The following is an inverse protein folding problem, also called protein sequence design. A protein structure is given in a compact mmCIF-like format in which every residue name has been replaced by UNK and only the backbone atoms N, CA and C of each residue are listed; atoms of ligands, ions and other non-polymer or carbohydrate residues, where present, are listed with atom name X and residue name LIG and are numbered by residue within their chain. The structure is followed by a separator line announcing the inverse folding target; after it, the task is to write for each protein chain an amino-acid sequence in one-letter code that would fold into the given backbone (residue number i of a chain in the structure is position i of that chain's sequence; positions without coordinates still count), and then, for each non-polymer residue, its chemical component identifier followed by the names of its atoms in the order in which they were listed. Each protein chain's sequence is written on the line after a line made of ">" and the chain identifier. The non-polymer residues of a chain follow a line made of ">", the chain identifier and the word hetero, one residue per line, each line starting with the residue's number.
data_IF_232400163483
#
_entry.id   IF_232400163483
#
_cell.length_a   1.000
_cell.length_b   1.000
_cell.length_c   1.000
_cell.angle_alpha   90.00
_cell.angle_beta   90.00
_cell.angle_gamma   90.00
#
_symmetry.space_group_name_H-M   'P 1'
#
loop_
_entity.id
_entity.type
_entity.pdbx_description
1 polymer ?
#
# COMPACT_ATOMS: atom_id res chain seq x y z
N UNK A 1 3.08 30.63 -10.47
CA UNK A 1 4.36 28.73 -9.42
C UNK A 1 3.24 29.01 -8.13
N UNK A 2 2.33 28.03 -8.12
CA UNK A 2 1.38 27.71 -6.96
C UNK A 2 2.55 26.58 -6.63
N UNK A 3 3.13 26.81 -5.30
CA UNK A 3 3.86 26.42 -4.41
C UNK A 3 3.37 25.53 -3.49
N UNK A 4 4.41 24.10 -2.92
CA UNK A 4 4.20 23.23 -2.55
C UNK A 4 3.10 23.90 -0.85
N UNK A 5 3.37 25.45 -0.72
CA UNK A 5 2.34 26.29 0.17
C UNK A 5 0.96 25.85 -0.25
N UNK A 6 0.49 25.90 -1.44
CA UNK A 6 -0.72 25.68 -1.52
C UNK A 6 -1.75 23.98 -1.26
N UNK A 7 -0.72 23.10 -1.30
CA UNK A 7 -1.03 22.09 -1.44
C UNK A 7 -1.53 21.41 0.23
N UNK A 8 -0.20 22.13 0.80
CA UNK A 8 -0.80 21.84 2.42
C UNK A 8 -1.50 23.05 3.01
N UNK A 9 -2.09 24.10 2.63
CA UNK A 9 -2.77 24.92 3.11
C UNK A 9 -4.34 24.49 2.87
N UNK A 10 -4.71 23.88 1.97
CA UNK A 10 -5.91 23.09 1.07
C UNK A 10 -6.02 21.88 2.54
N UNK A 11 -5.09 21.04 2.39
CA UNK A 11 -4.96 20.13 3.50
C UNK A 11 -4.76 20.30 4.86
N UNK A 12 -4.18 21.29 5.22
CA UNK A 12 -4.20 21.90 7.10
C UNK A 12 -5.75 22.35 7.42
N UNK A 13 -6.25 23.33 6.17
CA UNK A 13 -7.61 23.94 6.19
C UNK A 13 -8.42 23.05 6.30
N UNK A 14 -8.68 22.41 5.66
CA UNK A 14 -9.65 20.88 5.78
C UNK A 14 -9.19 20.11 6.86
N UNK A 15 -8.36 19.96 7.63
CA UNK A 15 -7.84 19.01 8.73
C UNK A 15 -8.16 19.76 10.29
N UNK A 16 -8.29 21.49 10.00
CA UNK A 16 -8.64 22.41 10.71
C UNK A 16 -10.48 22.16 11.56
N UNK A 17 -10.65 22.01 10.20
CA UNK A 17 -12.16 22.30 10.00
C UNK A 17 -12.86 20.59 10.76
N UNK A 18 -12.19 19.77 10.45
CA UNK A 18 -13.02 18.46 11.08
C UNK A 18 -12.73 18.23 12.37
N UNK A 19 -13.70 17.46 12.89
CA UNK A 19 -14.15 17.19 14.66
C UNK A 19 -12.63 16.58 15.36
N UNK A 20 -11.91 16.93 15.98
CA UNK A 20 -10.31 16.66 16.75
C UNK A 20 -10.35 15.26 17.28
N UNK A 21 -10.89 14.14 17.13
CA UNK A 21 -10.94 12.51 17.45
C UNK A 21 -10.66 11.53 16.18
N UNK A 22 -10.99 12.73 14.69
CA UNK A 22 -10.86 12.14 13.47
C UNK A 22 -9.82 12.51 12.60
N UNK A 23 -8.76 13.28 13.33
CA UNK A 23 -7.22 13.23 12.52
C UNK A 23 -6.60 11.80 12.13
N UNK A 24 -5.96 12.09 11.23
CA UNK A 24 -4.91 10.66 10.67
C UNK A 24 -3.69 11.11 10.92
N UNK A 25 -2.88 9.98 11.95
CA UNK A 25 -1.47 9.95 12.24
C UNK A 25 -0.85 10.00 10.55
N UNK A 26 -0.77 9.09 9.63
CA UNK A 26 -0.02 8.77 8.55
C UNK A 26 -0.56 10.31 7.36
N UNK A 27 -1.31 10.76 7.67
CA UNK A 27 -1.50 11.92 6.96
C UNK A 27 -1.14 13.01 7.69
N UNK A 28 -0.79 13.11 8.78
CA UNK A 28 0.29 13.82 9.84
C UNK A 28 1.66 13.60 9.60
N UNK A 29 2.28 12.59 9.04
CA UNK A 29 3.54 12.50 8.01
C UNK A 29 3.18 12.92 6.80
N UNK A 30 2.81 12.77 5.64
CA UNK A 30 2.35 13.02 4.19
C UNK A 30 2.36 14.46 4.57
N UNK A 31 1.30 15.07 5.38
CA UNK A 31 1.15 16.67 5.94
C UNK A 31 2.29 17.42 6.10
N UNK A 32 2.99 16.85 7.48
CA UNK A 32 4.21 17.33 7.88
C UNK A 32 5.34 17.53 7.18
N UNK A 33 5.39 16.04 5.92
CA UNK A 33 6.23 16.35 4.85
C UNK A 33 5.99 17.56 3.96
N UNK A 34 4.80 17.80 3.44
CA UNK A 34 4.11 18.65 2.76
C UNK A 34 4.25 20.13 3.06
N UNK A 35 4.04 20.22 4.25
CA UNK A 35 4.17 21.56 5.21
C UNK A 35 5.33 22.17 6.26
N UNK A 36 6.42 21.26 6.59
CA UNK A 36 7.54 21.27 7.39
C UNK A 36 8.72 21.02 6.96
N UNK A 37 9.35 22.34 5.90
CA UNK A 37 10.55 22.43 5.34
C UNK A 37 11.01 23.62 5.82
N UNK A 38 10.98 23.78 7.26
CA UNK A 38 12.27 24.33 7.92
C UNK A 38 13.19 23.95 8.09
N UNK A 39 14.19 23.69 6.76
CA UNK A 39 15.34 23.49 6.48
C UNK A 39 15.77 22.65 5.37
N UNK A 40 14.37 21.74 4.99
CA UNK A 40 14.46 20.57 3.70
C UNK A 40 13.61 21.13 2.56
N UNK A 41 13.58 21.42 1.35
CA UNK A 41 13.22 21.72 0.45
C UNK A 41 12.01 20.57 0.35
N UNK A 42 10.79 21.22 -0.30
CA UNK A 42 9.31 20.43 -0.12
C UNK A 42 9.55 19.74 -1.15
N UNK A 43 8.92 18.52 -1.40
CA UNK A 43 8.74 17.28 -2.41
C UNK A 43 7.92 17.73 -3.37
N UNK A 44 9.28 17.92 -5.28
CA UNK A 44 8.20 18.27 -6.16
C UNK A 44 7.16 17.16 -6.85
N UNK A 45 7.59 15.87 -6.75
CA UNK A 45 6.95 14.63 -7.11
C UNK A 45 6.71 13.73 -5.57
N UNK A 46 5.78 12.94 -5.36
CA UNK A 46 4.67 12.21 -4.43
C UNK A 46 4.22 11.07 -5.18
N UNK A 47 5.08 9.85 -4.69
CA UNK A 47 4.96 8.48 -4.54
C UNK A 47 4.59 7.65 -3.71
N UNK A 48 3.14 7.27 -3.72
CA UNK A 48 2.41 6.25 -3.00
C UNK A 48 2.20 4.95 -3.01
N UNK A 49 3.41 3.95 -2.71
CA UNK A 49 3.01 2.41 -2.39
C UNK A 49 2.02 1.81 -1.42
N UNK A 50 0.69 1.85 -1.62
CA UNK A 50 0.01 0.47 -1.33
C UNK A 50 -0.06 -1.10 -1.34
N UNK A 51 0.74 -1.82 -0.58
CA UNK A 51 0.10 -2.99 -0.69
C UNK A 51 -1.00 -3.77 -0.14
N UNK A 52 -2.12 -3.22 -0.90
CA UNK A 52 -3.65 -3.58 0.21
C UNK A 52 -3.42 -5.04 1.51
N UNK A 53 -3.37 -4.78 2.11
CA UNK A 53 -3.69 -5.77 3.18
C UNK A 53 -2.78 -6.36 3.88
N UNK A 54 -1.45 -5.61 3.40
CA UNK A 54 -0.12 -6.70 3.71
C UNK A 54 0.18 -5.95 5.10
N UNK A 55 0.08 -7.07 6.11
CA UNK A 55 1.12 -6.98 7.42
C UNK A 55 2.95 -7.36 7.29
N UNK A 56 3.38 -7.06 8.20
CA UNK A 56 4.56 -7.16 8.45
C UNK A 56 5.06 -8.86 8.08
N UNK A 57 4.25 -9.84 7.98
CA UNK A 57 4.17 -11.50 8.06
C UNK A 57 4.43 -11.31 6.52
N UNK A 58 3.45 -10.54 5.47
CA UNK A 58 3.38 -10.75 4.09
C UNK A 58 4.87 -10.44 3.21
N UNK A 59 5.24 -9.04 3.90
CA UNK A 59 6.61 -8.57 3.64
C UNK A 59 7.27 -9.52 4.13
N UNK A 60 7.78 -10.42 5.06
CA UNK A 60 8.51 -11.43 5.22
C UNK A 60 8.23 -12.63 4.51
N UNK A 61 7.16 -13.18 4.07
CA UNK A 61 6.82 -13.98 3.34
C UNK A 61 7.52 -14.26 1.98
N UNK A 62 7.25 -12.69 1.12
CA UNK A 62 7.53 -12.35 -0.32
C UNK A 62 8.84 -12.57 -0.02
N UNK A 63 9.88 -11.85 1.14
CA UNK A 63 11.48 -12.13 1.38
C UNK A 63 12.03 -13.85 1.13
N UNK A 64 11.43 -14.04 1.93
CA UNK A 64 12.04 -15.22 1.77
C UNK A 64 12.25 -16.23 0.86
N UNK A 65 11.28 -16.38 -0.30
CA UNK A 65 10.16 -17.17 -1.46
C UNK A 65 11.53 -15.73 -2.65
N UNK A 66 11.94 -14.66 -2.73
CA UNK A 66 12.28 -13.89 -3.52
C UNK A 66 13.81 -14.65 -3.98
N UNK A 67 14.68 -14.94 -5.05
CA UNK A 67 15.81 -15.22 -5.25
C UNK A 67 16.89 -14.22 -5.04
N UNK A 68 16.50 -13.31 -4.88
CA UNK A 68 17.97 -12.67 -4.17
C UNK A 68 18.48 -13.40 -2.82
N UNK A 69 19.85 -13.51 -2.77
CA UNK A 69 20.34 -14.32 -2.43
C UNK A 69 20.80 -13.26 -0.89
N UNK A 70 20.58 -11.99 -0.80
CA UNK A 70 20.50 -11.05 -0.08
C UNK A 70 19.10 -10.54 0.56
N UNK A 71 17.84 -11.13 0.23
CA UNK A 71 16.59 -10.81 0.44
C UNK A 71 16.49 -9.73 1.33
N UNK A 72 16.83 -8.48 0.22
CA UNK A 72 16.88 -6.84 0.95
C UNK A 72 15.94 -6.37 -0.21
N UNK A 73 14.77 -5.56 0.17
CA UNK A 73 14.04 -4.88 -0.52
C UNK A 73 14.89 -3.29 -0.37
N UNK A 74 13.84 -3.00 -1.61
CA UNK A 74 14.87 -1.38 -1.77
C UNK A 74 14.90 -0.40 -0.78
N UNK A 75 13.42 -1.11 -0.10
CA UNK A 75 13.18 0.03 0.83
C UNK A 75 13.65 -0.56 2.50
N UNK A 76 14.43 -1.34 2.69
CA UNK A 76 14.98 -1.96 4.14
C UNK A 76 15.88 -0.73 4.35
N UNK A 77 16.86 -0.49 3.44
CA UNK A 77 18.00 0.58 3.53
C UNK A 77 17.22 2.16 3.92
N UNK A 78 15.53 2.46 3.92
CA UNK A 78 15.37 3.53 3.96
C UNK A 78 15.40 4.08 5.09
N UNK A 79 15.77 5.89 5.38
CA UNK A 79 15.93 6.64 6.47
C UNK A 79 14.80 6.52 7.52
N UNK A 80 13.51 6.22 6.70
CA UNK A 80 12.32 6.39 7.47
C UNK A 80 11.57 5.07 7.59
N UNK A 81 11.58 4.15 8.46
CA UNK A 81 10.88 2.72 9.02
C UNK A 81 9.96 2.91 10.38
N UNK A 82 8.69 2.79 9.93
CA UNK A 82 7.85 3.15 10.98
C UNK A 82 6.96 2.04 11.03
N UNK A 83 5.68 1.48 12.04
CA UNK A 83 4.72 1.18 11.74
C UNK A 83 3.46 1.63 12.47
N UNK A 84 2.53 1.79 11.30
CA UNK A 84 1.41 2.38 11.62
C UNK A 84 0.14 1.35 11.55
N UNK A 85 -1.51 2.15 11.35
CA UNK A 85 -3.11 1.93 11.81
C UNK A 85 -3.60 2.59 11.24
N UNK A 86 -4.63 2.63 10.47
CA UNK A 86 -5.33 3.50 10.36
C UNK A 86 -7.19 3.15 10.31
N UNK A 87 -7.59 2.87 12.06
CA UNK A 87 -8.41 2.45 12.32
C UNK A 87 -9.51 3.50 11.84
N UNK A 88 -10.90 3.23 11.37
CA UNK A 88 -11.77 4.03 10.93
C UNK A 88 -12.00 5.01 12.02
N UNK A 89 -12.79 5.81 11.11
CA UNK A 89 -14.02 6.94 12.34
C UNK A 89 -14.39 6.32 13.29
N UNK A 90 -14.43 6.72 14.91
CA UNK A 90 -14.90 6.35 15.57
C UNK A 90 -14.38 4.61 16.06
N UNK A 91 -13.37 4.63 15.72
CA UNK A 91 -12.35 3.36 16.16
C UNK A 91 -11.16 3.73 16.70
N UNK A 92 -10.32 2.99 17.22
CA UNK A 92 -9.17 3.30 18.16
C UNK A 92 -7.95 2.18 18.08
N UNK A 93 -6.82 2.69 18.34
CA UNK A 93 -5.81 1.82 18.22
C UNK A 93 -5.05 1.79 19.62
N UNK A 94 -4.97 0.93 20.66
CA UNK A 94 -4.48 0.87 21.96
C UNK A 94 -3.37 0.04 21.76
N UNK A 95 -2.36 0.16 22.33
CA UNK A 95 -0.87 -0.48 21.86
C UNK A 95 -0.59 -1.71 23.41
N UNK A 96 -1.23 -1.13 24.33
CA UNK A 96 -1.85 -1.86 25.31
C UNK A 96 -2.35 -2.93 25.34
N UNK A 97 -3.61 -2.84 24.88
CA UNK A 97 -4.41 -3.82 24.58
C UNK A 97 -3.72 -5.01 23.61
N UNK A 98 -3.40 -4.22 22.19
CA UNK A 98 -3.05 -4.85 21.63
C UNK A 98 -1.91 -5.88 21.90
N UNK A 99 -1.39 -5.61 23.09
CA UNK A 99 -0.18 -6.60 23.85
C UNK A 99 -0.53 -7.30 24.31
N UNK A 100 -1.72 -7.50 25.03
CA UNK A 100 -2.12 -8.21 26.14
C UNK A 100 -3.30 -8.83 25.89
N UNK A 101 -4.27 -8.50 24.86
CA UNK A 101 -5.19 -9.27 24.29
C UNK A 101 -5.37 -9.71 23.08
N UNK A 102 -4.93 -10.83 22.59
CA UNK A 102 -4.77 -11.26 21.53
C UNK A 102 -6.33 -11.27 20.26
N UNK A 103 -7.35 -11.24 21.09
CA UNK A 103 -8.70 -10.68 20.11
C UNK A 103 -8.81 -9.09 19.75
N UNK A 104 -8.05 -8.35 20.42
CA UNK A 104 -8.26 -6.91 20.21
C UNK A 104 -7.69 -6.87 19.01
N UNK A 105 -6.71 -7.67 18.40
CA UNK A 105 -6.76 -7.79 16.77
C UNK A 105 -7.82 -7.90 15.74
N UNK A 106 -8.76 -7.81 16.08
CA UNK A 106 -10.38 -8.22 15.46
C UNK A 106 -11.32 -7.00 15.75
N UNK A 107 -10.63 -6.06 16.21
CA UNK A 107 -11.44 -4.70 16.71
C UNK A 107 -11.18 -3.42 15.82
N UNK A 108 -12.49 -2.71 15.65
CA UNK A 108 -12.59 -1.58 14.86
C UNK A 108 -11.57 -1.62 13.21
N UNK A 109 -11.96 -3.09 12.82
CA UNK A 109 -11.27 -3.00 11.51
C UNK A 109 -11.74 -2.15 10.59
N UNK A 110 -10.82 -1.35 10.26
CA UNK A 110 -10.73 -0.44 9.06
C UNK A 110 -10.71 -1.55 7.56
N UNK A 111 -11.89 -1.06 6.44
CA UNK A 111 -12.03 -1.14 5.27
C UNK A 111 -10.77 -0.34 4.66
N UNK A 112 -10.04 -0.89 2.88
CA UNK A 112 -9.70 -0.21 2.13
C UNK A 112 -9.85 1.45 2.17
N UNK A 113 -10.97 1.37 1.83
CA UNK A 113 -12.01 2.78 1.94
C UNK A 113 -11.68 4.06 2.63
N UNK A 114 -11.75 3.38 4.01
CA UNK A 114 -11.37 3.87 5.34
C UNK A 114 -10.04 4.57 5.48
N UNK A 115 -9.05 3.38 5.15
CA UNK A 115 -8.00 3.84 5.34
C UNK A 115 -7.43 4.56 4.13
N UNK A 116 -7.83 4.51 2.89
CA UNK A 116 -6.80 5.25 1.70
C UNK A 116 -7.72 6.66 2.05
N UNK A 117 -8.69 6.77 2.90
CA UNK A 117 -9.53 8.58 2.95
C UNK A 117 -8.69 9.02 4.08
N UNK A 118 -8.01 8.76 5.05
CA UNK A 118 -7.16 8.89 5.98
C UNK A 118 -5.96 9.23 5.93
N UNK A 119 -5.39 8.16 4.94
CA UNK A 119 -3.90 8.24 4.41
C UNK A 119 -3.60 9.51 3.28
N UNK A 120 -5.12 9.47 2.67
CA UNK A 120 -4.81 10.72 1.41
C UNK A 120 -5.81 12.16 1.77
N UNK A 121 -6.41 12.41 2.61
CA UNK A 121 -7.33 13.23 3.31
C UNK A 121 -7.12 13.79 4.55
N UNK A 122 -6.40 12.98 5.28
CA UNK A 122 -6.05 13.00 6.64
C UNK A 122 -7.10 13.39 7.98
N UNK A 123 -8.49 12.79 7.11
CA UNK A 123 -9.67 12.82 8.02
C UNK A 123 -10.07 11.70 8.25
N UNK A 124 -10.22 10.89 9.01
CA UNK A 124 -10.94 9.03 9.05
C UNK A 124 -12.16 9.44 8.24
N UNK A 125 -12.72 8.54 8.36
CA UNK A 125 -14.32 8.14 7.81
C UNK A 125 -14.50 7.05 7.77
N UNK A 126 -15.88 6.64 7.95
CA UNK A 126 -16.66 5.42 8.23
C UNK A 126 -16.25 4.29 7.05
N UNK A 127 -16.24 2.96 7.27
CA UNK A 127 -16.04 2.05 6.59
C UNK A 127 -17.13 2.05 5.09
N UNK A 128 -16.65 1.65 3.94
CA UNK A 128 -17.49 2.25 2.59
C UNK A 128 -17.48 3.39 1.87
N UNK A 129 -16.88 4.24 2.84
CA UNK A 129 -16.79 5.27 1.85
C UNK A 129 -15.37 5.83 1.55
N UNK A 130 -15.93 6.91 0.53
CA UNK A 130 -14.12 7.15 -0.26
C UNK A 130 -14.12 8.48 0.09
N UNK A 131 -12.72 9.35 0.58
CA UNK A 131 -12.49 10.71 0.44
C UNK A 131 -14.15 12.02 1.24
N UNK A 132 -15.17 11.01 2.08
CA UNK A 132 -15.73 11.85 2.62
C UNK A 132 -15.87 11.79 3.92
N UNK A 133 -16.27 12.83 5.21
CA UNK A 133 -16.15 13.24 6.37
C UNK A 133 -16.91 11.93 7.04
N UNK A 134 -16.91 11.65 8.36
CA UNK A 134 -18.03 10.62 8.81
C UNK A 134 -19.39 11.49 8.95
N UNK A 135 -19.87 12.79 8.36
CA UNK A 135 -21.17 13.33 8.49
C UNK A 135 -21.45 13.33 6.58
N UNK A 136 -20.41 12.92 5.75
CA UNK A 136 -20.45 12.80 4.41
C UNK A 136 -20.31 13.90 3.60
N UNK A 137 -19.83 14.81 4.21
CA UNK A 137 -19.12 15.81 3.88
C UNK A 137 -18.04 15.27 2.55
N UNK A 138 -17.90 15.90 1.09
CA UNK A 138 -17.02 15.63 0.54
C UNK A 138 -15.27 16.54 1.00
N UNK A 139 -14.30 15.55 1.19
CA UNK A 139 -13.05 15.55 1.30
C UNK A 139 -11.78 15.59 -0.05
N UNK A 140 -11.02 17.14 0.54
CA UNK A 140 -9.97 16.81 -0.86
C UNK A 140 -9.22 15.93 -0.22
N UNK A 141 -8.63 15.37 -1.88
CA UNK A 141 -8.07 14.02 -1.64
C UNK A 141 -6.29 14.86 -2.01
N UNK A 142 -5.00 14.13 -1.39
CA UNK A 142 -4.11 14.55 -1.70
C UNK A 142 -3.68 14.56 -3.69
N UNK A 143 -4.50 13.51 -4.22
CA UNK A 143 -4.53 13.72 -5.84
C UNK A 143 -5.06 15.30 -6.42
N UNK A 144 -6.33 15.46 -5.72
CA UNK A 144 -6.96 16.58 -6.31
C UNK A 144 -6.35 17.90 -5.59
N UNK A 145 -5.79 17.75 -4.48
CA UNK A 145 -4.81 19.12 -4.05
C UNK A 145 -3.59 19.47 -4.84
N UNK A 146 -2.82 18.03 -5.22
CA UNK A 146 -1.75 18.07 -6.65
C UNK A 146 -2.26 18.57 -7.62
N UNK A 147 -3.21 18.29 -7.96
CA UNK A 147 -3.68 18.80 -9.53
C UNK A 147 -4.45 20.24 -9.41
N UNK A 148 -4.74 20.79 -8.07
CA UNK A 148 -5.14 21.89 -8.03
C UNK A 148 -4.40 22.70 -8.52
N UNK A 149 -2.66 22.33 -7.70
CA UNK A 149 -1.75 22.82 -8.08
C UNK A 149 -0.95 22.66 -9.20
N UNK A 150 -1.71 22.21 -10.29
CA UNK A 150 -0.78 22.20 -11.88
C UNK A 150 -0.25 21.16 -12.08
N UNK A 151 -0.05 20.10 -10.83
CA UNK A 151 0.75 18.76 -11.24
C UNK A 151 0.06 17.74 -11.42
N UNK A 152 0.57 16.73 -12.49
CA UNK A 152 -0.01 16.02 -12.66
C UNK A 152 -0.40 14.49 -11.94
N UNK A 153 -1.56 13.75 -12.29
CA UNK A 153 -1.79 13.11 -11.25
C UNK A 153 -1.98 11.60 -11.68
N UNK A 154 -1.96 10.81 -11.25
CA UNK A 154 -2.11 9.13 -11.66
C UNK A 154 -2.74 8.19 -10.60
N UNK A 155 -3.02 6.66 -11.46
CA UNK A 155 -3.61 5.93 -10.21
C UNK A 155 -3.22 4.78 -10.88
N UNK A 156 -2.44 3.21 -10.26
CA UNK A 156 -1.90 2.37 -11.03
C UNK A 156 -1.90 1.27 -10.22
N UNK A 157 -2.87 -0.06 -10.20
CA UNK A 157 -3.18 -0.94 -9.60
C UNK A 157 -3.32 -2.45 -10.14
N UNK A 158 -3.10 -3.16 -9.19
CA UNK A 158 -3.39 -4.91 -9.66
C UNK A 158 -4.63 -5.35 -10.13
N UNK A 159 -6.16 -4.14 -9.06
CA UNK A 159 -7.54 -4.90 -8.91
C UNK A 159 -7.76 -3.77 -9.99
N UNK A 160 -9.39 -3.74 -10.19
CA UNK A 160 -10.10 -2.50 -11.03
C UNK A 160 -9.89 -1.28 -10.23
N UNK A 161 -9.22 -0.51 -11.39
CA UNK A 161 -9.18 1.07 -11.12
C UNK A 161 -9.97 2.20 -10.26
N UNK A 162 -11.51 1.17 -10.79
CA UNK A 162 -12.73 1.97 -9.28
C UNK A 162 -12.52 1.32 -7.92
N UNK A 163 -11.21 0.52 -7.70
CA UNK A 163 -11.65 -0.48 -6.51
C UNK A 163 -10.92 0.58 -4.80
N UNK A 164 -11.81 0.66 -4.03
CA UNK A 164 -11.58 1.37 -2.58
C UNK A 164 -10.17 2.08 -3.00
N UNK A 165 -8.99 1.20 -2.72
CA UNK A 165 -7.76 2.48 -2.87
C UNK A 165 -7.56 3.34 -3.98
N UNK A 166 -7.27 2.84 -5.12
CA UNK A 166 -7.24 4.32 -6.61
C UNK A 166 -8.49 4.98 -6.37
N UNK A 167 -9.58 4.39 -6.03
CA UNK A 167 -10.41 5.39 -5.97
C UNK A 167 -10.36 6.36 -5.01
N UNK A 168 -10.74 6.24 -3.78
CA UNK A 168 -10.63 7.05 -2.48
C UNK A 168 -9.37 8.19 -2.60
N UNK A 169 -7.94 7.46 -3.34
CA UNK A 169 -6.82 8.52 -3.87
C UNK A 169 -7.44 9.77 -4.37
N UNK A 170 -8.44 9.49 -5.55
CA UNK A 170 -8.68 10.05 -6.44
C UNK A 170 -10.10 10.99 -6.51
N UNK A 171 -11.22 10.03 -5.86
CA UNK A 171 -12.73 11.15 -5.89
C UNK A 171 -13.19 10.78 -4.63
N UNK A 172 -14.32 11.49 -4.31
CA UNK A 172 -14.89 11.53 -3.37
C UNK A 172 -16.21 10.49 -3.60
N UNK A 173 -16.66 9.60 -3.02
CA UNK A 173 -18.17 8.31 -3.34
C UNK A 173 -18.30 8.30 -1.93
N UNK A 174 -19.77 8.26 -1.39
CA UNK A 174 -20.50 8.11 -0.80
C UNK A 174 -20.13 6.21 -0.37
N UNK A 175 -20.13 5.26 -1.66
CA UNK A 175 -20.02 4.12 -1.59
C UNK A 175 -19.03 3.73 -2.26
N UNK A 176 -18.33 3.23 -1.62
CA UNK A 176 -16.92 2.11 -2.58
C UNK A 176 -17.89 1.12 -3.25
N UNK A 177 -19.15 0.71 -3.39
CA UNK A 177 -19.40 0.24 -3.94
C UNK A 177 -20.35 0.75 -5.59
N UNK A 178 -20.24 1.87 -5.35
CA UNK A 178 -20.75 2.71 -6.73
C UNK A 178 -19.95 3.04 -8.09
N UNK A 179 -19.12 1.38 -8.39
CA UNK A 179 -18.75 1.42 -9.82
C UNK A 179 -18.56 2.44 -10.98
N UNK A 180 -20.05 2.01 -11.15
CA UNK A 180 -20.18 2.65 -12.13
C UNK A 180 -19.93 4.58 -12.11
N UNK A 181 -20.34 4.75 -11.28
CA UNK A 181 -20.67 6.33 -10.51
C UNK A 181 -18.69 6.57 -10.61
N UNK A 182 -18.17 5.93 -10.04
CA UNK A 182 -16.55 6.14 -9.86
C UNK A 182 -16.05 6.36 -10.57
N UNK A 183 -15.92 5.26 -12.01
CA UNK A 183 -15.19 5.18 -13.04
C UNK A 183 -15.64 6.27 -13.59
N UNK A 184 -17.01 6.68 -13.80
CA UNK A 184 -17.37 8.41 -14.02
C UNK A 184 -16.56 9.23 -13.98
N UNK A 185 -16.27 9.79 -12.18
CA UNK A 185 -16.03 10.45 -11.90
C UNK A 185 -14.81 10.38 -11.95
N UNK A 186 -13.76 9.49 -11.99
CA UNK A 186 -12.19 9.21 -12.33
C UNK A 186 -11.56 9.99 -13.92
N UNK A 187 -12.57 9.07 -14.84
CA UNK A 187 -12.23 9.51 -15.70
C UNK A 187 -12.48 10.67 -16.08
N UNK A 188 -13.69 11.59 -15.94
CA UNK A 188 -14.39 12.51 -15.69
C UNK A 188 -13.74 14.14 -14.82
N UNK A 189 -12.64 12.99 -14.46
CA UNK A 189 -11.78 14.55 -13.19
C UNK A 189 -10.69 14.76 -13.52
N UNK A 190 -9.63 15.24 -12.94
CA UNK A 190 -8.27 15.83 -13.46
C UNK A 190 -7.28 14.77 -13.12
N UNK A 191 -7.08 13.68 -13.39
CA UNK A 191 -6.23 12.42 -13.78
C UNK A 191 -5.84 12.36 -14.59
N UNK A 192 -4.48 12.58 -15.08
CA UNK A 192 -3.67 12.22 -16.10
C UNK A 192 -3.15 10.80 -16.08
N UNK A 193 -3.28 9.63 -15.63
CA UNK A 193 -3.16 8.10 -15.25
C UNK A 193 -4.07 7.64 -14.91
N UNK A 194 -5.03 6.74 -15.56
CA UNK A 194 -5.90 5.35 -14.76
C UNK A 194 -5.30 4.23 -15.44
N UNK A 195 -4.87 3.03 -14.72
CA UNK A 195 -4.20 2.28 -14.93
C UNK A 195 -4.47 0.78 -14.00
N UNK A 196 -5.32 0.08 -14.24
CA UNK A 196 -6.04 -1.13 -13.58
C UNK A 196 -6.71 -2.34 -14.09
N UNK A 197 -7.11 -3.09 -13.52
CA UNK A 197 -8.13 -4.03 -14.08
C UNK A 197 -9.25 -3.99 -14.79
N UNK A 198 -9.80 -4.62 -14.54
CA UNK A 198 -11.70 -4.34 -15.30
C UNK A 198 -11.91 -4.14 -16.85
N UNK A 199 -11.43 -5.18 -17.33
CA UNK A 199 -11.88 -5.28 -18.90
C UNK A 199 -12.90 -5.64 -19.30
N UNK A 200 -13.82 -5.05 -19.95
CA UNK A 200 -15.41 -5.58 -19.83
C UNK A 200 -15.14 -7.22 -20.92
N UNK A 201 -14.28 -6.89 -21.44
CA UNK A 201 -14.67 -8.26 -22.30
C UNK A 201 -13.50 -8.98 -22.34
N UNK A 202 -12.86 -8.97 -20.75
CA UNK A 202 -11.78 -10.21 -20.44
C UNK A 202 -12.37 -11.02 -19.06
N UNK A 203 -12.10 -12.31 -18.93
CA UNK A 203 -11.99 -13.31 -17.79
C UNK A 203 -10.80 -12.73 -17.13
N UNK A 204 -10.80 -13.43 -15.83
CA UNK A 204 -9.11 -13.26 -15.30
C UNK A 204 -7.86 -14.19 -16.08
N UNK A 205 -8.43 -15.12 -16.70
CA UNK A 205 -7.57 -15.74 -17.52
C UNK A 205 -6.81 -15.32 -19.02
N UNK A 206 -7.47 -13.64 -19.01
CA UNK A 206 -6.90 -13.32 -20.03
C UNK A 206 -7.49 -13.42 -21.37
N UNK A 207 -8.56 -14.12 -21.10
CA UNK A 207 -9.29 -14.59 -22.83
C UNK A 207 -10.55 -13.83 -22.71
N UNK A 208 -10.83 -13.59 -24.15
CA UNK A 208 -12.01 -12.58 -24.22
C UNK A 208 -13.14 -13.93 -24.07
N UNK A 209 -14.22 -12.99 -23.47
CA UNK A 209 -16.02 -13.20 -23.29
C UNK A 209 -16.61 -12.79 -24.36
N UNK A 210 -17.75 -13.55 -24.60
CA UNK A 210 -18.71 -13.23 -25.72
C UNK A 210 -19.63 -11.98 -24.64
N UNK A 211 -20.24 -12.00 -23.32
CA UNK A 211 -21.03 -10.92 -23.03
C UNK A 211 -19.97 -10.33 -21.81
N UNK A 212 -20.19 -9.05 -22.29
CA UNK A 212 -19.33 -7.65 -21.56
C UNK A 212 -19.93 -7.01 -19.56
N UNK A 213 -18.94 -6.58 -19.34
CA UNK A 213 -19.30 -6.41 -18.15
C UNK A 213 -18.95 -4.85 -18.20
N UNK A 214 -19.46 -4.01 -18.10
CA UNK A 214 -18.97 -2.25 -18.44
C UNK A 214 -18.94 -1.78 -16.80
N UNK A 215 -19.24 -2.66 -15.69
CA UNK A 215 -19.64 -2.20 -14.14
C UNK A 215 -18.22 -1.07 -13.91
N UNK A 216 -16.89 -1.65 -14.43
CA UNK A 216 -15.87 -1.42 -13.97
C UNK A 216 -15.19 0.26 -15.11
N UNK A 217 -15.89 0.42 -15.84
CA UNK A 217 -15.41 1.02 -16.58
C UNK A 217 -16.53 2.57 -16.94
N UNK A 218 -17.67 2.54 -16.04
CA UNK A 218 -18.74 3.54 -16.00
C UNK A 218 -19.46 3.04 -16.81
N UNK A 219 -19.53 1.82 -17.75
CA UNK A 219 -20.43 1.89 -18.60
C UNK A 219 -20.54 1.25 -20.29
N UNK A 220 -21.13 0.59 -20.75
CA UNK A 220 -20.82 0.65 -22.42
C UNK A 220 -20.61 2.13 -22.98
N UNK A 221 -21.54 2.96 -23.10
CA UNK A 221 -21.12 4.63 -23.55
C UNK A 221 -19.92 4.76 -22.95
N UNK A 222 -19.23 4.94 -21.71
CA UNK A 222 -17.93 5.66 -21.54
C UNK A 222 -16.91 4.74 -22.34
N UNK A 223 -17.33 3.09 -22.25
CA UNK A 223 -16.54 2.93 -22.85
C UNK A 223 -16.26 2.98 -24.60
N UNK A 224 -17.13 2.93 -24.85
CA UNK A 224 -17.05 2.99 -26.59
C UNK A 224 -16.25 4.56 -27.00
N UNK A 225 -16.75 5.65 -25.74
CA UNK A 225 -15.83 7.08 -25.52
C UNK A 225 -14.29 6.65 -25.70
N UNK A 226 -14.07 5.78 -24.61
CA UNK A 226 -12.47 5.39 -24.77
C UNK A 226 -11.86 4.85 -25.91
N UNK A 227 -12.93 4.05 -26.45
CA UNK A 227 -11.65 3.07 -27.80
C UNK A 227 -12.24 3.94 -28.89
N UNK A 228 -13.43 5.27 -29.08
CA UNK A 228 -13.27 6.21 -29.68
C UNK A 228 -11.95 7.36 -29.55
N UNK A 229 -11.56 7.58 -28.91
CA UNK A 229 -10.69 8.62 -28.27
C UNK A 229 -11.16 9.80 -27.85
N UNK A 230 -12.66 10.02 -27.71
CA UNK A 230 -13.45 11.19 -27.90
C UNK A 230 -13.70 11.24 -26.28
N UNK A 231 -13.76 10.07 -25.15
CA UNK A 231 -13.66 10.39 -23.74
C UNK A 231 -12.82 11.31 -23.40
N UNK A 232 -12.88 12.74 -22.59
CA UNK A 232 -12.30 13.55 -21.81
C UNK A 232 -13.22 14.26 -21.10
N UNK A 233 -12.56 15.26 -19.73
CA UNK A 233 -12.88 16.31 -19.59
C UNK A 233 -13.03 17.39 -20.60
N UNK A 234 -13.63 18.47 -19.82
CA UNK A 234 -13.45 19.67 -20.74
C UNK A 234 -12.48 20.66 -20.00
N UNK A 235 -11.42 20.71 -21.19
CA UNK A 235 -9.88 21.89 -20.96
C UNK A 235 -8.70 20.49 -20.58
N UNK A 236 -9.24 19.12 -20.09
CA UNK A 236 -8.23 18.18 -19.89
C UNK A 236 -7.50 17.65 -21.49
N UNK A 237 -8.47 17.29 -22.44
CA UNK A 237 -8.18 16.63 -23.97
C UNK A 237 -8.72 15.43 -23.11
N UNK A 238 -8.93 14.64 -24.59
CA UNK A 238 -8.89 13.51 -24.30
C UNK A 238 -8.51 12.11 -24.01
N UNK A 239 -8.63 11.04 -23.56
CA UNK A 239 -7.96 9.61 -23.23
C UNK A 239 -7.68 9.12 -24.15
N UNK A 240 -6.01 8.71 -23.89
CA UNK A 240 -5.58 7.28 -24.84
C UNK A 240 -6.04 6.64 -24.20
N UNK A 241 -6.59 5.26 -24.90
CA UNK A 241 -7.31 3.76 -24.30
C UNK A 241 -5.51 2.95 -24.48
N UNK A 242 -4.70 2.23 -23.57
CA UNK A 242 -4.50 1.09 -24.28
C UNK A 242 -4.72 -0.37 -23.20
N UNK A 243 -4.44 -1.33 -24.04
CA UNK A 243 -5.28 -2.38 -23.37
C UNK A 243 -4.01 -3.72 -22.89
N UNK A 244 -3.04 -3.38 -24.35
CA UNK A 244 -2.28 -4.73 -24.98
C UNK A 244 -0.74 -4.22 -23.92
N UNK A 245 -0.40 -5.98 -23.09
CA UNK A 245 0.49 -5.66 -22.89
C UNK A 245 1.98 -4.74 -23.38
N UNK A 246 2.08 -5.09 -24.55
CA UNK A 246 2.99 -4.60 -25.56
C UNK A 246 2.94 -2.48 -25.72
N UNK A 247 1.98 -2.64 -25.18
CA UNK A 247 1.57 -1.05 -25.08
C UNK A 247 2.25 -0.26 -23.61
N UNK A 248 1.82 -0.70 -22.64
CA UNK A 248 2.81 -0.74 -21.65
C UNK A 248 3.97 -0.63 -21.62
N UNK A 249 4.71 -1.59 -21.92
CA UNK A 249 6.08 -1.46 -22.28
C UNK A 249 6.10 -0.55 -23.36
N UNK A 250 6.15 0.01 -24.46
CA UNK A 250 5.82 0.85 -25.03
C UNK A 250 6.32 2.28 -24.51
N UNK A 251 5.21 2.11 -23.79
CA UNK A 251 4.98 3.62 -23.09
C UNK A 251 5.90 3.88 -22.05
N UNK A 252 6.29 3.03 -21.22
CA UNK A 252 7.58 2.86 -20.29
C UNK A 252 8.15 3.66 -20.10
N UNK A 253 8.75 3.82 -21.89
CA UNK A 253 10.37 4.63 -22.35
C UNK A 253 9.47 5.80 -23.42
N UNK A 254 8.45 5.55 -24.29
CA UNK A 254 8.20 6.13 -25.96
C UNK A 254 7.69 7.45 -25.27
N UNK A 255 6.95 7.86 -26.59
CA UNK A 255 5.92 8.92 -26.72
C UNK A 255 4.93 8.63 -25.72
N UNK A 256 4.85 9.94 -24.84
CA UNK A 256 3.87 9.91 -23.88
C UNK A 256 2.51 10.52 -24.06
N UNK A 257 1.12 10.48 -24.37
CA UNK A 257 0.41 10.97 -24.38
C UNK A 257 0.12 11.99 -23.37
N UNK A 258 -0.56 13.20 -23.64
CA UNK A 258 -1.03 13.82 -21.98
C UNK A 258 -1.90 12.99 -21.01
N UNK A 259 -2.81 12.73 -21.83
CA UNK A 259 -3.59 11.65 -20.95
C UNK A 259 -3.73 9.79 -21.29
N UNK A 260 -3.82 8.43 -20.51
CA UNK A 260 -3.87 7.61 -20.68
C UNK A 260 -4.71 7.09 -19.57
N UNK A 261 -5.79 5.95 -20.06
CA UNK A 261 -6.31 5.07 -19.44
C UNK A 261 -5.74 3.32 -19.51
N UNK A 262 -5.14 2.87 -18.72
CA UNK A 262 -4.99 1.47 -19.06
C UNK A 262 -5.89 0.65 -18.49
N UNK A 263 -5.94 -0.11 -19.26
CA UNK A 263 -6.57 -1.44 -18.68
C UNK A 263 -6.40 -2.80 -19.66
N UNK A 264 -5.50 -3.65 -18.53
CA UNK A 264 -4.80 -4.70 -18.82
C UNK A 264 -5.81 -5.85 -19.46
N UNK A 265 -5.72 -6.76 -20.09
CA UNK A 265 -7.07 -7.95 -20.91
C UNK A 265 -7.59 -8.49 -19.56
N UNK A 266 -7.99 -8.24 -18.81
CA UNK A 266 -8.54 -9.12 -17.14
C UNK A 266 -9.34 -8.29 -16.67
N UNK A 267 -10.42 -9.06 -15.89
CA UNK A 267 -11.50 -8.69 -15.51
C UNK A 267 -11.34 -7.99 -13.95
N UNK A 268 -10.56 -8.90 -13.06
CA UNK A 268 -10.78 -8.49 -11.65
C UNK A 268 -9.53 -7.91 -11.37
N UNK A 269 -8.75 -9.16 -11.55
CA UNK A 269 -6.93 -9.29 -11.13
C UNK A 269 -6.16 -9.14 -11.95
N UNK A 270 -4.40 -8.34 -12.44
CA UNK A 270 -3.59 -8.85 -13.42
C UNK A 270 -3.13 -10.22 -13.15
N UNK A 271 -3.32 -11.14 -12.17
CA UNK A 271 -2.87 -12.72 -11.88
C UNK A 271 -3.67 -13.10 -10.81
N UNK A 272 -4.15 -12.66 -9.62
CA UNK A 272 -3.94 -13.31 -8.41
C UNK A 272 -5.78 -14.54 -8.90
N UNK A 273 -6.59 -13.83 -9.56
CA UNK A 273 -7.77 -14.59 -9.97
C UNK A 273 -7.89 -15.27 -10.90
N UNK A 274 -6.39 -15.41 -11.67
CA UNK A 274 -6.35 -16.49 -13.03
C UNK A 274 -6.02 -18.68 -12.63
N UNK A 275 -6.96 -18.87 -13.50
CA UNK A 275 -6.87 -20.30 -12.98
C UNK A 275 -5.83 -20.92 -13.06
N UNK A 276 -5.77 -22.19 -12.73
CA UNK A 276 -5.14 -23.22 -12.19
C UNK A 276 -5.85 -23.57 -11.04
N UNK A 277 -4.83 -24.58 -10.05
CA UNK A 277 -4.66 -24.76 -8.56
C UNK A 277 -4.96 -23.36 -7.83
N UNK A 278 -5.45 -22.85 -6.74
CA UNK A 278 -5.68 -21.64 -6.15
C UNK A 278 -4.65 -21.98 -5.31
N UNK A 279 -4.45 -22.96 -4.43
CA UNK A 279 -3.32 -23.78 -3.42
C UNK A 279 -2.38 -23.78 -3.46
N UNK A 280 -2.23 -23.70 -4.83
CA UNK A 280 -0.40 -24.41 -5.48
C UNK A 280 0.28 -23.15 -4.90
N UNK A 281 1.63 -24.34 -4.37
CA UNK A 281 2.57 -23.56 -4.48
C UNK A 281 2.82 -22.26 -5.12
N UNK A 282 3.90 -21.08 -4.45
CA UNK A 282 4.08 -20.05 -5.10
C UNK A 282 4.95 -19.96 -6.83
N UNK A 283 4.07 -19.49 -7.63
CA UNK A 283 4.65 -19.88 -9.29
C UNK A 283 4.89 -21.12 -9.59
N UNK A 284 4.12 -22.31 -9.05
CA UNK A 284 3.72 -23.33 -9.72
C UNK A 284 2.70 -23.20 -10.55
N UNK A 285 2.17 -22.05 -10.77
CA UNK A 285 0.67 -21.92 -11.62
C UNK A 285 1.41 -21.15 -12.50
N UNK A 286 1.56 -21.04 -13.96
CA UNK A 286 1.87 -20.22 -15.11
C UNK A 286 1.00 -19.30 -14.43
N UNK A 287 1.82 -17.68 -14.91
CA UNK A 287 1.25 -16.25 -15.00
C UNK A 287 0.39 -16.10 -16.53
N UNK A 288 -0.36 -15.25 -16.65
CA UNK A 288 -1.42 -15.27 -18.08
C UNK A 288 0.10 -13.94 -18.45
N UNK A 289 0.35 -14.43 -19.94
CA UNK A 289 1.89 -13.47 -20.31
C UNK A 289 1.37 -12.54 -21.40
N UNK A 290 0.22 -12.46 -21.88
CA UNK A 290 -0.06 -11.33 -21.94
C UNK A 290 -0.72 -10.08 -21.25
N UNK A 291 -0.59 -10.47 -19.98
CA UNK A 291 -0.85 -9.00 -19.22
C UNK A 291 0.47 -8.71 -18.63
N UNK A 292 0.56 -7.41 -18.39
CA UNK A 292 1.08 -6.34 -17.74
C UNK A 292 1.56 -7.11 -16.60
N UNK A 293 2.82 -6.80 -16.12
CA UNK A 293 3.20 -6.44 -14.69
C UNK A 293 2.88 -5.16 -13.86
N UNK A 294 2.60 -4.92 -12.39
CA UNK A 294 2.61 -4.06 -11.87
C UNK A 294 3.67 -2.90 -12.24
N UNK A 295 5.23 -3.87 -12.10
CA UNK A 295 6.01 -2.72 -12.91
C UNK A 295 5.88 -2.38 -13.89
N UNK A 296 5.77 -2.81 -14.98
CA UNK A 296 5.52 -2.46 -16.58
C UNK A 296 4.42 -0.88 -16.37
N UNK A 297 3.13 -1.35 -15.85
CA UNK A 297 2.33 -0.05 -15.35
C UNK A 297 3.04 0.90 -14.79
N UNK A 298 3.55 0.55 -13.97
CA UNK A 298 3.90 2.14 -12.98
C UNK A 298 5.15 2.43 -13.60
N UNK A 299 6.30 2.18 -14.76
CA UNK A 299 7.19 2.78 -15.70
C UNK A 299 6.40 3.33 -16.70
N UNK A 300 5.45 2.98 -16.87
CA UNK A 300 4.50 3.85 -17.97
C UNK A 300 3.71 4.66 -17.31
N UNK A 301 3.12 4.88 -16.06
CA UNK A 301 2.61 6.15 -15.82
C UNK A 301 3.59 6.77 -15.34
N UNK A 302 4.81 5.95 -14.71
CA UNK A 302 5.94 7.20 -14.61
C UNK A 302 6.67 8.25 -15.78
N UNK A 303 6.66 7.51 -16.94
CA UNK A 303 7.14 8.07 -18.12
C UNK A 303 5.93 9.24 -18.65
N UNK A 304 4.71 9.21 -18.20
CA UNK A 304 3.45 10.26 -18.31
C UNK A 304 3.56 11.39 -17.39
N UNK A 305 3.57 10.57 -16.74
CA UNK A 305 3.89 12.01 -15.36
C UNK A 305 5.25 12.97 -15.51
N UNK A 306 6.13 12.16 -15.49
CA UNK A 306 7.28 12.96 -15.49
C UNK A 306 7.17 14.23 -16.61
N UNK A 307 6.48 14.07 -17.99
CA UNK A 307 6.44 14.76 -18.79
C UNK A 307 6.30 16.39 -18.35
N UNK A 308 5.34 17.19 -16.90
CA UNK A 308 4.77 17.81 -16.52
C UNK A 308 6.02 18.62 -15.53
N UNK A 309 6.25 19.94 -15.88
CA UNK A 309 7.20 20.85 -15.33
C UNK A 309 6.84 20.75 -13.57
N UNK A 310 5.90 20.92 -13.24
CA UNK A 310 5.22 21.50 -12.01
C UNK A 310 5.41 20.20 -11.36
N UNK A 311 5.86 18.72 -11.65
CA UNK A 311 5.90 17.53 -11.22
C UNK A 311 4.48 16.73 -10.77
N UNK A 312 4.37 15.88 -10.22
CA UNK A 312 3.80 14.90 -9.81
C UNK A 312 2.97 14.20 -8.70
N UNK A 313 1.76 13.53 -8.34
CA UNK A 313 1.54 12.57 -7.75
C UNK A 313 1.06 11.40 -7.96
N UNK A 314 1.26 10.06 -7.51
CA UNK A 314 1.03 9.05 -8.21
C UNK A 314 1.19 7.94 -6.56
N UNK A 315 0.12 7.03 -6.91
CA UNK A 315 -0.15 6.21 -6.59
C UNK A 315 -0.36 4.81 -7.13
N UNK A 316 0.41 3.82 -6.26
CA UNK A 316 0.73 2.42 -6.93
C UNK A 316 0.34 1.58 -5.69
N UNK A 317 -0.76 0.48 -6.13
CA UNK A 317 -1.11 -0.22 -5.41
C UNK A 317 -0.98 -1.76 -5.99
N UNK A 318 -0.63 -2.54 -4.93
CA UNK A 318 -0.76 -4.36 -5.00
C UNK A 318 -1.88 -4.54 -4.36
N UNK A 319 -2.82 -4.74 -4.76
CA UNK A 319 -4.01 -4.90 -4.35
C UNK A 319 -5.03 -6.15 -3.89
N UNK A 320 -4.45 -7.10 -4.92
CA UNK A 320 -4.68 -8.65 -4.52
C UNK A 320 -4.04 -9.06 -3.47
N UNK A 321 -3.26 -8.45 -2.91
CA UNK A 321 -2.72 -9.49 -1.77
C UNK A 321 -3.48 -9.67 -0.78
N UNK A 322 -4.40 -8.38 -0.57
CA UNK A 322 -5.50 -8.19 0.02
C UNK A 322 -6.63 -9.43 0.09
N UNK A 323 -7.00 -9.50 -1.68
CA UNK A 323 -7.98 -10.99 -2.15
C UNK A 323 -7.47 -12.04 -1.98
N UNK A 324 -6.16 -12.39 -1.84
CA UNK A 324 -5.47 -13.47 -2.14
C UNK A 324 -5.12 -14.15 -0.32
N UNK A 325 -5.34 -13.09 0.56
CA UNK A 325 -5.05 -13.21 1.79
C UNK A 325 -6.53 -13.56 2.76
N UNK A 326 -7.55 -12.95 2.07
CA UNK A 326 -9.00 -13.30 2.26
C UNK A 326 -9.17 -14.25 2.19
N UNK A 327 -8.88 -15.35 0.61
CA UNK A 327 -9.38 -16.45 0.56
C UNK A 327 -8.43 -17.28 0.63
N UNK A 328 -7.02 -17.07 1.96
CA UNK A 328 -6.28 -17.83 2.23
C UNK A 328 -5.01 -18.61 0.98
N UNK A 329 -5.26 -17.93 0.10
CA UNK A 329 -3.97 -18.24 -1.15
C UNK A 329 -2.88 -17.78 -1.01
N UNK A 330 -2.35 -18.49 -0.24
CA UNK A 330 -0.65 -18.22 0.27
C UNK A 330 0.37 -17.75 -1.03
N UNK A 331 0.02 -18.43 -1.94
CA UNK A 331 0.66 -19.20 -3.16
C UNK A 331 0.64 -17.54 -3.96
N UNK A 332 -0.56 -17.38 -4.16
CA UNK A 332 -1.33 -16.01 -4.76
C UNK A 332 -0.62 -14.96 -4.22
N UNK A 333 -0.73 -15.05 -2.78
CA UNK A 333 -0.23 -13.60 -1.76
C UNK A 333 1.41 -13.29 -2.26
N UNK A 334 2.28 -14.45 -2.19
CA UNK A 334 3.11 -14.27 -1.94
C UNK A 334 3.98 -13.83 -3.54
N UNK A 335 3.32 -14.43 -4.53
CA UNK A 335 3.24 -13.57 -6.00
C UNK A 335 2.50 -12.09 -5.92
N UNK A 336 1.35 -11.75 -5.53
CA UNK A 336 1.25 -10.31 -5.39
C UNK A 336 2.36 -9.27 -5.08
N UNK A 337 3.00 -10.12 -3.62
CA UNK A 337 3.94 -9.41 -2.76
C UNK A 337 4.91 -9.08 -3.44
N UNK A 338 5.58 -10.15 -4.21
CA UNK A 338 6.80 -10.29 -4.79
C UNK A 338 6.92 -9.11 -6.09
N UNK A 339 5.13 -9.22 -7.05
CA UNK A 339 4.98 -7.96 -7.88
C UNK A 339 4.98 -6.72 -7.54
N UNK A 340 4.88 -6.27 -6.15
CA UNK A 340 4.67 -4.94 -5.61
C UNK A 340 6.17 -4.99 -5.65
N UNK A 341 6.78 -5.75 -4.92
CA UNK A 341 8.47 -5.16 -4.71
C UNK A 341 9.32 -4.85 -5.58
N UNK A 342 8.94 -5.73 -7.09
CA UNK A 342 9.47 -5.17 -8.04
C UNK A 342 8.89 -3.72 -8.97
N UNK A 343 7.61 -3.47 -8.06
CA UNK A 343 6.85 -2.68 -8.44
C UNK A 343 8.02 -1.33 -8.27
N UNK A 344 8.13 -1.60 -7.23
CA UNK A 344 8.94 -0.23 -6.10
C UNK A 344 10.32 -0.10 -6.43
N UNK A 345 11.16 -1.40 -6.95
CA UNK A 345 12.27 -1.41 -7.47
C UNK A 345 12.45 -0.24 -8.85
N UNK A 346 11.27 -0.85 -9.60
CA UNK A 346 11.31 -0.21 -10.84
C UNK A 346 11.32 0.96 -10.87
N UNK A 347 10.58 1.61 -10.16
CA UNK A 347 9.94 2.61 -10.15
C UNK A 347 10.90 3.77 -9.37
N UNK A 348 11.60 2.81 -8.48
CA UNK A 348 13.38 3.54 -7.48
C UNK A 348 13.98 3.63 -8.79
N UNK A 349 14.67 2.78 -9.41
CA UNK A 349 15.41 2.87 -10.49
C UNK A 349 14.76 3.89 -11.74
N UNK A 350 13.89 4.04 -11.66
CA UNK A 350 13.22 4.99 -13.15
C UNK A 350 13.45 6.31 -12.54
N UNK A 351 13.01 6.62 -11.06
CA UNK A 351 13.22 8.02 -10.41
C UNK A 351 14.65 8.17 -10.58
N UNK A 352 15.67 6.99 -10.75
CA UNK A 352 17.10 7.42 -10.55
C UNK A 352 17.77 7.84 -11.91
N UNK A 353 16.91 6.83 -12.84
CA UNK A 353 17.51 6.88 -14.03
C UNK A 353 17.06 8.84 -14.65
N UNK A 354 16.15 9.27 -14.07
CA UNK A 354 14.80 10.72 -14.52
C UNK A 354 16.09 11.31 -13.95
N UNK A 355 17.04 11.59 -12.96
CA UNK A 355 17.39 12.34 -11.85
C UNK A 355 16.21 13.02 -10.54
N UNK A 356 15.59 11.97 -10.50
CA UNK A 356 14.34 12.78 -9.93
C UNK A 356 14.15 12.22 -8.07
N UNK A 357 15.20 11.36 -7.82
CA UNK A 357 14.95 10.89 -6.61
C UNK A 357 15.39 11.95 -5.56
N UNK A 358 16.01 13.13 -5.72
CA UNK A 358 16.16 14.05 -4.81
C UNK A 358 15.28 14.83 -4.69
N UNK A 359 14.17 14.93 -5.69
CA UNK A 359 12.91 15.57 -5.81
C UNK A 359 11.58 14.90 -5.34
N UNK A 360 11.54 14.06 -5.42
CA UNK A 360 10.43 12.38 -4.73
C UNK A 360 10.70 12.09 -3.43
N UNK A 361 8.83 12.44 -2.69
CA UNK A 361 8.60 12.00 -1.96
C UNK A 361 8.60 10.25 -2.05
N UNK A 362 8.82 9.34 -1.63
CA UNK A 362 8.69 7.91 -1.93
C UNK A 362 8.00 7.72 -0.34
N UNK A 363 6.79 7.05 -0.88
CA UNK A 363 6.52 6.16 1.02
C UNK A 363 6.17 4.81 0.53
N UNK A 364 5.95 3.59 1.09
CA UNK A 364 5.67 2.55 0.52
C UNK A 364 5.06 1.87 2.04
N UNK A 365 3.74 1.39 2.66
CA UNK A 365 2.84 0.84 3.12
C UNK A 365 2.21 -0.27 2.99
N UNK A 366 0.73 0.01 3.81
CA UNK A 366 -0.31 -0.83 3.54
C UNK A 366 -1.68 0.09 4.19
N UNK A 367 -2.37 -0.67 3.60
CA UNK A 367 -3.94 0.39 4.25
C UNK A 367 -4.27 -0.27 5.59
N UNK A 368 -4.16 -1.71 5.29
CA UNK A 368 -4.51 -2.46 7.15
C UNK A 368 -3.39 -3.75 6.26
N UNK A 369 -3.72 -5.12 7.83
CA UNK A 369 -3.53 -6.08 7.37
C UNK A 369 -4.67 -6.79 7.33
N UNK A 370 -4.32 -8.19 6.57
CA UNK A 370 -5.73 -8.70 6.08
C UNK A 370 -5.01 -10.61 6.35
N UNK A 371 -5.89 -11.39 6.87
CA UNK A 371 -5.69 -12.35 7.57
C UNK A 371 -5.29 -13.43 8.78
N UNK A 372 -4.25 -12.55 9.31
CA UNK A 372 -3.69 -12.52 10.17
C UNK A 372 -2.15 -13.55 10.22
N UNK A 373 -2.12 -13.38 9.01
CA UNK A 373 -0.51 -14.20 8.43
C UNK A 373 0.24 -14.72 9.41
N UNK A 374 0.90 -15.79 9.49
CA UNK A 374 1.38 -16.46 10.48
C UNK A 374 2.04 -17.57 10.16
N UNK A 375 3.43 -18.19 10.71
CA UNK A 375 4.15 -19.41 10.49
C UNK A 375 5.23 -19.20 9.86
N UNK A 376 6.46 -19.95 10.01
CA UNK A 376 7.84 -19.77 9.04
C UNK A 376 7.76 -20.70 7.97
N UNK A 377 7.75 -20.56 6.53
CA UNK A 377 8.45 -21.22 5.57
C UNK A 377 8.61 -22.20 5.79
N UNK A 378 7.66 -22.93 4.63
CA UNK A 378 6.67 -22.81 3.70
C UNK A 378 5.67 -23.23 4.06
N UNK A 379 5.20 -22.94 5.61
CA UNK A 379 3.56 -23.32 5.72
C UNK A 379 3.14 -22.11 6.78
N UNK A 380 3.23 -21.03 5.84
CA UNK A 380 1.95 -20.22 6.48
C UNK A 380 0.41 -20.39 6.59
N UNK A 381 0.35 -19.35 7.14
CA UNK A 381 -1.27 -20.13 7.95
C UNK A 381 -2.21 -18.42 8.07
N UNK A 382 -3.08 -18.34 7.37
CA UNK A 382 -3.85 -17.44 7.96
C UNK A 382 -4.84 -17.34 9.20
N UNK A 383 -4.83 -16.96 9.76
CA UNK A 383 -5.56 -16.88 11.19
C UNK A 383 -6.99 -16.80 11.05
N UNK A 384 -7.61 -15.56 10.07
CA UNK A 384 -8.85 -14.88 10.47
C UNK A 384 -8.75 -14.88 8.10
N UNK A 385 -9.64 -15.08 7.95
CA UNK A 385 -9.80 -14.61 6.44
C UNK A 385 -10.41 -13.31 6.28
N UNK A 386 -10.18 -12.13 7.52
CA UNK A 386 -10.76 -11.00 7.94
C UNK A 386 -9.82 -10.19 7.76
N UNK A 387 -9.93 -8.74 8.10
CA UNK A 387 -8.82 -7.88 7.90
C UNK A 387 -8.15 -7.85 9.59
N UNK A 388 -7.36 -7.25 10.27
CA UNK A 388 -6.88 -7.40 11.56
C UNK A 388 -6.46 -5.85 11.84
N UNK A 389 -6.51 -5.38 12.92
CA UNK A 389 -6.26 -4.38 13.67
C UNK A 389 -4.44 -4.18 13.36
N UNK A 390 -3.76 -5.37 13.39
CA UNK A 390 -2.46 -5.21 13.47
C UNK A 390 -1.88 -4.25 12.32
N UNK A 391 -0.75 -4.01 13.11
CA UNK A 391 0.59 -2.82 12.38
C UNK A 391 1.00 -3.27 11.49
N UNK A 392 1.09 -2.46 10.08
CA UNK A 392 1.68 -2.14 9.14
C UNK A 392 2.75 -1.75 9.03
N UNK A 393 3.73 -1.87 8.06
CA UNK A 393 5.04 -1.07 7.80
C UNK A 393 4.77 0.11 7.07
N UNK A 394 5.22 1.12 7.08
CA UNK A 394 5.64 2.12 6.53
C UNK A 394 6.80 2.64 6.29
N UNK A 395 7.97 2.91 5.47
CA UNK A 395 9.07 3.06 4.86
C UNK A 395 9.06 4.37 3.79
N UNK A 396 9.57 5.21 4.32
CA UNK A 396 9.92 6.40 3.67
C UNK A 396 11.58 6.89 3.07
N UNK A 397 11.44 7.73 1.98
CA UNK A 397 12.40 8.38 1.73
C UNK A 397 12.25 9.92 0.85
N UNK A 398 12.97 10.24 0.35
CA UNK A 398 13.11 12.00 -0.13
C UNK A 398 12.84 13.00 0.46
N UNK A 399 12.70 14.16 0.17
CA UNK A 399 12.30 15.19 0.66
C UNK A 399 11.17 15.12 1.67
N UNK A 400 11.16 15.60 2.75
CA UNK A 400 10.27 15.97 3.81
C UNK A 400 9.91 14.39 4.45
N UNK A 401 10.53 13.61 4.46
CA UNK A 401 10.29 12.13 4.78
C UNK A 401 10.78 11.80 6.37
N UNK A 402 11.73 13.18 6.75
CA UNK A 402 12.02 12.99 8.35
C UNK A 402 11.18 13.56 9.00
N UNK A 403 10.52 14.53 8.75
CA UNK A 403 10.04 15.05 9.52
C UNK A 403 8.82 14.01 10.17
N UNK A 404 9.52 14.10 11.78
CA UNK A 404 8.81 13.58 13.11
C UNK A 404 7.13 14.14 12.89
N UNK A 405 6.41 13.20 13.15
CA UNK A 405 5.00 13.44 13.50
C UNK A 405 5.13 14.60 15.43
N UNK A 406 4.44 15.66 15.43
CA UNK A 406 4.48 16.23 16.81
C UNK A 406 4.36 15.08 17.81
N UNK A 407 5.25 15.01 18.84
CA UNK A 407 4.73 14.24 20.31
C UNK A 407 3.20 14.69 20.50
N UNK A 408 2.53 13.53 20.66
CA UNK A 408 1.75 13.48 21.75
C UNK A 408 2.12 14.59 23.06
N UNK A 409 1.34 15.47 23.23
CA UNK A 409 2.50 16.79 23.66
C UNK A 409 1.55 16.00 25.36
N UNK A 410 2.84 15.33 25.92
CA UNK A 410 2.73 15.13 27.43
C UNK A 410 3.86 15.15 27.57
N UNK A 411 5.10 15.91 28.80
CA UNK A 411 6.35 15.86 28.93
C UNK A 411 6.64 14.95 29.91
N UNK A 412 7.58 14.08 29.40
CA UNK A 412 8.05 13.03 30.30
C UNK A 412 9.10 13.84 31.40
N UNK A 413 8.92 13.62 32.84
CA UNK A 413 9.62 14.08 33.79
C UNK A 413 10.60 13.09 33.91
N UNK A 414 12.47 14.07 33.62
CA UNK A 414 13.32 13.28 33.49
C UNK A 414 14.08 12.43 35.19
N UNK A 415 13.91 11.21 34.95
CA UNK A 415 14.25 10.02 36.61
C UNK A 415 16.08 10.58 36.62
N UNK A 416 15.96 11.46 37.67
CA UNK A 416 17.40 11.45 38.31
C UNK A 416 17.81 10.27 38.77
N UNK A 417 19.32 9.26 38.41
CA UNK A 417 19.51 8.10 38.54
C UNK A 417 20.10 8.11 40.06
N UNK A 418 19.76 8.87 41.43
CA UNK A 418 20.23 8.33 42.55
C UNK A 418 19.50 8.41 43.64
N UNK A 419 18.63 7.87 44.22
CA UNK A 419 18.04 7.23 45.43
C UNK A 419 17.78 5.63 45.73
N UNK A 420 19.29 4.79 46.32
CA UNK A 420 18.41 3.39 46.93
C UNK A 420 17.79 3.86 48.26
N UNK A 421 17.10 3.46 48.57
CA UNK A 421 16.53 2.42 50.07
C UNK A 421 14.99 1.69 50.15
N UNK A 422 15.49 0.54 50.69
CA UNK A 422 14.46 -0.30 50.87
C UNK A 422 13.71 0.20 52.00
N UNK A 423 12.24 -0.42 52.24
CA UNK A 423 11.77 -1.35 52.75
C UNK A 423 10.73 -1.94 52.32
N UNK A 424 10.05 -3.20 53.36
CA UNK A 424 9.02 -4.28 53.14
C UNK A 424 7.69 -4.16 54.13
N UNK A 425 6.66 -4.80 53.48
CA UNK A 425 5.96 -5.36 54.45
C UNK A 425 4.07 -4.86 53.93
N UNK A 426 3.34 -6.16 53.50
CA UNK A 426 1.58 -6.46 54.08
C UNK A 426 0.53 -5.84 53.75
N UNK A 427 0.09 -6.14 53.29
CA UNK A 427 -1.58 -6.36 53.30
C UNK A 427 -2.77 -5.29 53.27
N UNK A 428 -4.01 -6.05 52.11
CA UNK A 428 -5.22 -5.50 52.39
C UNK A 428 -5.81 -4.31 52.12
N UNK A 429 -7.23 -4.16 51.11
CA UNK A 429 -8.25 -3.55 51.02
C UNK A 429 -7.60 -2.61 49.50
N UNK A 430 -8.75 -2.41 49.12
CA UNK A 430 -8.58 -1.53 47.39
C UNK A 430 -9.46 -0.30 47.57
N UNK A 431 -9.49 0.51 46.42
CA UNK A 431 -8.62 1.14 45.80
C UNK A 431 -8.94 2.65 45.56
N UNK A 432 -8.17 3.31 45.28
CA UNK A 432 -8.12 3.91 43.62
C UNK A 432 -6.69 3.83 43.20
N UNK A 433 -6.38 4.49 41.85
CA UNK A 433 -5.51 5.32 41.05
C UNK A 433 -4.24 5.38 41.54
N UNK A 434 -3.10 5.02 41.10
CA UNK A 434 -2.24 5.88 40.75
C UNK A 434 -1.21 5.16 39.85
N UNK A 435 -0.47 5.14 39.21
CA UNK A 435 0.41 4.68 37.92
C UNK A 435 1.57 4.31 38.79
N UNK A 436 2.50 3.57 38.47
CA UNK A 436 3.96 2.98 37.68
C UNK A 436 4.33 2.24 36.59
N UNK A 437 4.88 3.48 35.76
CA UNK A 437 5.03 2.69 34.26
C UNK A 437 6.85 2.06 34.90
N UNK A 438 6.98 1.04 34.11
CA UNK A 438 8.39 0.91 33.49
C UNK A 438 8.37 0.50 31.84
N UNK A 439 8.01 1.53 30.59
CA UNK A 439 8.82 0.82 29.35
C UNK A 439 9.93 1.30 29.36
N UNK A 440 10.91 0.08 29.39
CA UNK A 440 12.27 0.01 28.53
C UNK A 440 11.94 -0.20 27.25
N UNK A 441 12.81 1.07 26.59
CA UNK A 441 12.94 0.77 24.88
C UNK A 441 14.09 -0.08 24.86
N UNK A 442 13.85 -0.98 24.38
CA UNK A 442 14.67 -2.31 23.75
C UNK A 442 15.19 -1.80 21.89
N UNK A 443 16.44 -1.16 21.85
CA UNK A 443 17.13 -1.51 21.15
C UNK A 443 16.99 -2.39 20.18
N UNK A 444 16.37 -2.76 18.61
CA UNK A 444 16.77 -3.95 17.92
C UNK A 444 18.36 -4.26 17.94
N UNK A 445 18.39 -5.73 18.82
CA UNK A 445 19.49 -6.36 18.70
C UNK A 445 19.38 -6.33 16.81
N UNK A 446 20.98 -6.72 16.38
CA UNK A 446 21.69 -7.58 15.44
C UNK A 446 21.70 -8.81 15.66
N UNK A 447 20.98 -9.25 14.74
CA UNK A 447 21.04 -10.80 14.63
C UNK A 447 22.56 -11.23 13.94
N UNK A 448 23.49 -11.27 14.82
CA UNK A 448 24.71 -12.00 14.09
C UNK A 448 24.44 -13.74 13.64
N UNK A 449 24.69 -13.88 12.44
CA UNK A 449 25.18 -15.20 12.13
C UNK A 449 26.43 -16.00 12.94
N UNK A 450 26.17 -17.09 13.62
CA UNK A 450 27.06 -17.73 14.37
C UNK A 450 27.41 -18.41 12.94
N UNK A 451 28.26 -18.77 11.87
CA UNK A 451 28.97 -19.41 11.21
C UNK A 451 28.86 -20.92 12.10
N UNK A 452 28.56 -21.65 12.29
CA UNK A 452 29.40 -23.13 12.78
C UNK A 452 30.14 -22.74 11.35
N UNK A 453 31.29 -23.45 11.37
CA UNK A 453 32.48 -23.95 10.24
C UNK A 453 32.83 -25.82 10.70
N UNK A 454 31.91 -26.04 9.43
CA UNK A 454 32.16 -28.09 9.26
C UNK A 454 33.71 -27.70 9.06
N UNK A 455 34.19 -28.72 9.85
CA UNK A 455 35.47 -29.06 9.43
C UNK A 455 35.59 -30.29 9.40
N UNK A 456 36.12 -30.92 7.90
CA UNK A 456 36.50 -31.92 7.39
C UNK A 456 37.06 -32.84 7.97
N UNK A 457 37.36 -33.78 8.48
CA UNK A 457 38.19 -35.00 8.72
C UNK A 457 37.71 -36.15 7.89
N UNK A 458 38.09 -36.80 7.16
CA UNK A 458 37.88 -38.13 6.21
C UNK A 458 38.17 -39.41 7.10
N UNK A 459 37.23 -40.25 7.52
CA UNK A 459 37.73 -41.64 7.02
C UNK A 459 38.07 -42.37 8.57
N UNK A 460 37.89 -44.15 8.59
CA UNK A 460 37.55 -44.84 7.19
C UNK A 460 36.65 -45.97 7.51
N UNK A 461 35.56 -46.19 6.69
CA UNK A 461 35.34 -47.51 6.39
C UNK A 461 34.91 -48.78 7.47
N UNK A 462 33.77 -49.48 7.43
CA UNK A 462 33.27 -50.58 6.90
C UNK A 462 31.87 -51.04 6.73
N UNK A 463 31.97 -51.74 5.70
CA UNK A 463 31.31 -52.85 5.65
C UNK A 463 29.66 -52.51 5.79
N UNK A 464 28.79 -53.61 4.12
CA UNK A 464 27.39 -53.25 3.99
C UNK A 464 26.72 -54.58 4.81
N UNK A 465 25.65 -54.10 5.07
CA UNK A 465 23.89 -55.15 5.59
C UNK A 465 22.93 -55.22 4.93
N UNK A 466 22.26 -56.25 4.37
CA UNK A 466 21.25 -56.42 3.29
C UNK A 466 19.50 -56.16 4.06
N UNK A 467 18.52 -55.76 3.12
CA UNK A 467 17.51 -55.92 3.11
C UNK A 467 16.66 -56.58 4.52
N UNK A 468 15.31 -56.17 4.38
CA UNK A 468 14.41 -56.42 4.95
C UNK A 468 13.03 -56.03 5.01
N UNK A 469 12.35 -55.80 4.03
CA UNK A 469 10.62 -55.48 4.03
C UNK A 469 10.44 -56.45 5.11
N UNK A 470 9.04 -56.29 5.68
CA UNK A 470 8.16 -56.86 5.28
C UNK A 470 7.10 -56.04 5.48
N UNK A 471 6.29 -56.48 4.29
CA UNK A 471 4.83 -56.91 4.11
C UNK A 471 3.53 -56.74 5.11
N UNK A 472 2.88 -55.79 5.31
CA UNK A 472 1.05 -56.00 5.40
C UNK A 472 0.39 -54.68 5.37
#
# INVERSE_FOLDING_TARGET
>A
MASVTDVSRILLDQRLHSPGPERSPVFTHLLTSLCLAAGAAAPRNVVLFVADGAGFQHYEAARLQEADPTGLQVYDGWPVRLAMCTPPAGGTYDPEQMWRDPAWCDRDLTDSAAAITAMTTGVKTVNGRLAVDPRGDPLVTLAQAMAAADKSTGVVTTVPFVHATPAGFAVSCQDRGAYLEIARLMLGGKLDVVMGAGHPWHDDDGRRCDVADYCRVGGAATWDSLVAGSLGAAGEGPWSLITARGQFQALASGAAPRRVVGVPPVRETLQAQRGGDPLAAPFAVPRNEDVPTLAEMARAALNVLDADPDGFCLLIEGGAVDWASHDGRAGRMIEEMTDFNRAVEAVMAGLDERGLLGETLVVVTADHECGHLAGPVPTYVFLTGEHTNSLVPLFARGPGSGSSPPSPTTPIPSADPTSTTANSARCSSAPPVRSSVCAAAAPMVPWSRTRTTAGTTEGPGAGPFRRGSPAS
#
